data_IF_470133979187
#
_entry.id   IF_470133979187
#
_cell.length_a   1.000
_cell.length_b   1.000
_cell.length_c   1.000
_cell.angle_alpha   90.00
_cell.angle_beta   90.00
_cell.angle_gamma   90.00
#
_symmetry.space_group_name_H-M   'P 1'
#
loop_
_entity.id
_entity.type
_entity.pdbx_description
1 polymer ?
#
# COMPACT_ATOMS: atom_id res chain seq x y z
N UNK A 1 -13.77 14.55 -16.07
CA UNK A 1 -13.11 14.69 -14.45
C UNK A 1 -11.83 16.16 -15.37
N UNK A 2 -11.43 16.89 -14.82
CA UNK A 2 -10.32 17.93 -15.25
C UNK A 2 -9.00 17.36 -14.63
N UNK A 3 -7.88 17.85 -15.43
CA UNK A 3 -6.47 17.64 -15.10
C UNK A 3 -6.04 18.32 -13.85
N UNK A 4 -6.69 19.04 -13.50
CA UNK A 4 -6.64 20.14 -11.80
C UNK A 4 -7.04 18.80 -10.85
N UNK A 5 -8.05 18.30 -11.39
CA UNK A 5 -9.12 17.93 -10.53
C UNK A 5 -7.77 16.30 -10.24
N UNK A 6 -7.09 15.45 -11.20
CA UNK A 6 -6.76 14.49 -11.41
C UNK A 6 -5.30 15.04 -10.24
N UNK A 7 -5.02 16.05 -10.65
CA UNK A 7 -4.03 16.62 -9.57
C UNK A 7 -4.28 16.97 -8.11
N UNK A 8 -5.28 17.17 -8.16
CA UNK A 8 -5.87 17.27 -6.68
C UNK A 8 -5.43 16.08 -5.82
N UNK A 9 -6.28 15.31 -6.88
CA UNK A 9 -6.53 13.65 -5.98
C UNK A 9 -5.19 12.82 -5.62
N UNK A 10 -3.95 13.08 -6.75
CA UNK A 10 -2.30 12.43 -6.46
C UNK A 10 -2.65 13.07 -5.40
N UNK A 11 -2.23 14.38 -5.09
CA UNK A 11 -1.76 14.95 -3.99
C UNK A 11 -2.54 14.92 -2.65
N UNK A 12 -3.56 14.32 -2.86
CA UNK A 12 -4.48 14.07 -1.76
C UNK A 12 -3.74 11.96 -1.36
N UNK A 13 -3.77 11.90 -2.26
CA UNK A 13 -3.31 10.75 -2.44
C UNK A 13 -2.10 10.13 -1.65
N UNK A 14 -0.90 11.21 -2.25
CA UNK A 14 0.07 10.75 -1.40
C UNK A 14 0.83 11.50 -0.10
N UNK A 15 -0.23 12.62 0.17
CA UNK A 15 -0.43 13.06 1.73
C UNK A 15 -0.59 11.78 2.82
N UNK A 16 -1.94 11.12 1.92
CA UNK A 16 -2.67 9.89 2.90
C UNK A 16 -1.31 8.87 3.09
N UNK A 17 -0.68 8.50 2.32
CA UNK A 17 0.08 7.17 1.74
C UNK A 17 1.66 7.91 3.19
N UNK A 18 1.81 9.10 2.87
CA UNK A 18 2.71 9.68 4.22
C UNK A 18 2.17 9.60 5.55
N UNK A 19 1.54 9.50 5.55
CA UNK A 19 0.56 9.83 7.34
C UNK A 19 0.45 7.89 7.22
N UNK A 20 0.33 7.25 6.34
CA UNK A 20 0.08 6.06 6.62
C UNK A 20 1.55 4.99 7.05
N UNK A 21 2.56 5.79 5.82
CA UNK A 21 4.21 5.59 6.73
C UNK A 21 4.58 5.97 7.89
N UNK A 22 4.28 7.39 8.10
CA UNK A 22 4.38 7.84 9.56
C UNK A 22 4.13 7.26 10.79
N UNK A 23 2.71 6.85 10.54
CA UNK A 23 1.70 5.91 11.47
C UNK A 23 2.48 4.45 11.97
N UNK A 24 2.88 3.80 10.32
CA UNK A 24 3.83 2.58 10.58
C UNK A 24 5.12 2.76 11.44
N UNK A 25 6.02 4.16 11.12
CA UNK A 25 7.03 4.38 11.89
C UNK A 25 6.86 4.41 13.47
N UNK A 26 5.68 4.98 13.61
CA UNK A 26 5.96 5.32 15.33
C UNK A 26 5.21 3.84 15.83
N UNK A 27 4.27 3.13 14.65
CA UNK A 27 4.05 1.97 15.97
C UNK A 27 5.44 0.79 15.99
N UNK A 28 6.48 0.84 14.61
CA UNK A 28 7.63 0.25 14.86
C UNK A 28 8.04 0.64 16.31
N UNK A 29 8.06 1.91 16.36
CA UNK A 29 9.40 2.19 17.65
C UNK A 29 8.67 2.11 18.88
N UNK A 30 7.22 1.78 18.88
CA UNK A 30 6.54 1.22 20.35
C UNK A 30 6.56 -0.49 20.57
N UNK A 31 6.46 -0.99 19.23
CA UNK A 31 6.97 -2.40 19.61
C UNK A 31 8.56 -2.13 19.54
N UNK A 32 9.13 -2.09 19.20
CA UNK A 32 10.40 -2.23 19.54
C UNK A 32 10.98 -1.88 21.24
N UNK A 33 10.35 -0.75 21.46
CA UNK A 33 10.12 -0.53 23.19
C UNK A 33 9.53 -1.95 23.88
N UNK A 34 8.34 -2.32 23.29
CA UNK A 34 8.32 -3.61 23.69
C UNK A 34 8.09 -4.72 23.99
N UNK A 35 9.60 -4.99 22.80
CA UNK A 35 10.53 -5.92 22.79
C UNK A 35 11.76 -6.25 23.84
N UNK A 36 12.07 -4.93 23.98
CA UNK A 36 13.16 -4.50 24.69
C UNK A 36 12.54 -4.21 26.21
N UNK A 37 11.24 -4.07 26.63
CA UNK A 37 11.30 -4.16 27.97
C UNK A 37 10.39 -6.00 27.95
N UNK A 38 9.87 -6.23 27.20
CA UNK A 38 9.58 -8.46 27.39
C UNK A 38 11.31 -9.07 27.45
N UNK A 39 12.26 -8.73 26.72
CA UNK A 39 13.31 -9.23 27.23
C UNK A 39 14.13 -9.06 28.08
N UNK A 40 14.09 -7.74 28.60
CA UNK A 40 14.54 -7.28 30.35
C UNK A 40 13.59 -8.29 31.14
N UNK A 41 12.28 -8.09 30.92
CA UNK A 41 11.27 -9.19 32.07
C UNK A 41 11.99 -10.60 31.87
N UNK A 42 11.96 -11.08 30.79
CA UNK A 42 12.54 -12.72 30.65
C UNK A 42 13.97 -12.42 31.26
N UNK A 43 14.65 -11.36 30.76
CA UNK A 43 16.27 -11.34 31.68
C UNK A 43 16.03 -11.52 33.12
N UNK A 44 15.23 -10.86 33.33
CA UNK A 44 15.26 -10.57 34.83
C UNK A 44 14.52 -11.79 35.88
N UNK A 45 13.47 -12.40 35.35
CA UNK A 45 13.01 -13.74 35.91
C UNK A 45 13.86 -14.87 35.51
N UNK A 46 15.19 -14.88 34.45
CA UNK A 46 16.07 -15.95 34.24
C UNK A 46 16.53 -15.93 35.44
N UNK A 47 17.21 -14.73 36.11
CA UNK A 47 17.89 -14.43 37.18
C UNK A 47 17.28 -15.09 38.46
N UNK A 48 16.23 -15.10 38.88
CA UNK A 48 15.47 -15.45 39.65
C UNK A 48 15.40 -17.08 40.78
N UNK A 49 15.74 -16.92 41.47
CA UNK A 49 16.29 -18.53 42.51
C UNK A 49 14.63 -19.27 42.29
N UNK A 50 13.39 -18.92 42.54
CA UNK A 50 12.27 -19.21 42.49
C UNK A 50 11.48 -18.50 41.38
N UNK A 51 10.71 -19.33 40.47
CA UNK A 51 10.02 -18.76 39.36
C UNK A 51 8.67 -19.04 40.18
N UNK A 52 7.29 -17.84 39.92
CA UNK A 52 6.47 -18.25 40.10
C UNK A 52 5.04 -18.15 39.02
N UNK A 53 3.75 -18.67 39.41
CA UNK A 53 3.32 -18.65 38.42
C UNK A 53 2.58 -17.21 37.92
N UNK A 54 2.90 -16.34 38.96
CA UNK A 54 2.89 -14.98 38.37
C UNK A 54 3.74 -14.07 37.89
N UNK A 55 5.12 -15.00 37.46
CA UNK A 55 6.04 -14.19 36.45
C UNK A 55 5.67 -15.25 34.70
N UNK A 56 4.65 -15.98 34.91
CA UNK A 56 4.38 -16.29 33.78
C UNK A 56 3.08 -15.44 33.19
N UNK A 57 2.39 -15.27 34.13
CA UNK A 57 1.06 -14.54 33.29
C UNK A 57 1.63 -13.02 32.94
N UNK A 58 2.83 -12.28 33.53
CA UNK A 58 3.17 -11.27 33.28
C UNK A 58 4.00 -11.19 31.82
N UNK A 59 4.50 -12.26 32.08
CA UNK A 59 5.65 -12.44 30.33
C UNK A 59 4.46 -12.92 29.21
N UNK A 60 3.25 -13.50 29.72
CA UNK A 60 2.40 -13.97 28.59
C UNK A 60 1.59 -12.51 28.03
N UNK A 61 1.37 -11.61 29.17
CA UNK A 61 0.38 -10.72 29.14
C UNK A 61 1.29 -9.74 28.26
N UNK A 62 2.49 -9.36 28.53
CA UNK A 62 3.70 -8.83 27.36
C UNK A 62 3.87 -9.49 26.07
N UNK A 63 3.89 -10.43 26.02
CA UNK A 63 3.38 -11.38 24.46
C UNK A 63 2.24 -10.87 23.99
N UNK A 64 1.36 -10.75 24.68
CA UNK A 64 -0.35 -10.68 23.81
C UNK A 64 -0.54 -9.24 23.53
N UNK A 65 0.48 -8.06 24.83
CA UNK A 65 0.28 -6.94 24.00
C UNK A 65 1.31 -6.57 22.70
N UNK A 66 2.52 -6.98 23.04
CA UNK A 66 3.52 -6.86 21.46
C UNK A 66 2.82 -7.62 20.52
N UNK A 67 1.93 -8.82 20.24
CA UNK A 67 1.35 -9.34 19.43
C UNK A 67 0.06 -8.40 18.74
N UNK A 68 -0.80 -7.76 19.45
CA UNK A 68 -1.31 -6.78 19.20
C UNK A 68 -0.76 -5.49 18.59
N UNK A 69 0.21 -5.03 18.80
CA UNK A 69 1.29 -4.23 17.93
C UNK A 69 1.57 -4.63 16.47
N UNK A 70 2.06 -6.06 16.27
CA UNK A 70 1.89 -6.72 15.17
C UNK A 70 0.93 -6.21 14.33
N UNK A 71 -0.30 -6.94 15.21
CA UNK A 71 -1.39 -6.43 14.04
C UNK A 71 -1.70 -5.43 13.74
N UNK A 72 -2.09 -4.54 14.26
CA UNK A 72 -1.79 -2.95 13.39
C UNK A 72 -0.90 -2.69 12.92
N UNK A 73 0.48 -2.91 12.86
CA UNK A 73 1.03 -2.62 11.54
C UNK A 73 0.85 -3.81 10.41
N UNK A 74 0.64 -5.01 10.40
CA UNK A 74 -0.13 -5.72 9.49
C UNK A 74 -1.44 -5.19 8.40
N UNK A 75 -2.11 -4.78 9.35
CA UNK A 75 -3.64 -3.88 8.94
C UNK A 75 -2.88 -2.81 8.40
N UNK A 76 -2.15 -1.97 8.41
CA UNK A 76 -1.47 -1.04 7.95
C UNK A 76 -1.13 -0.79 6.65
N UNK A 77 0.44 -1.94 6.84
CA UNK A 77 0.65 -2.61 5.67
C UNK A 77 -0.26 -3.48 4.67
N UNK A 78 -1.41 -4.17 5.07
CA UNK A 78 -2.56 -4.33 4.38
C UNK A 78 -3.13 -3.47 3.30
N UNK A 79 -3.23 -1.99 4.15
CA UNK A 79 -4.06 -0.99 3.19
C UNK A 79 -3.05 -0.15 2.55
N UNK A 80 -1.84 -0.10 2.94
CA UNK A 80 -0.72 0.60 1.34
C UNK A 80 -0.58 -0.73 0.54
N UNK A 81 -0.57 -2.04 0.71
CA UNK A 81 -0.51 -2.23 -0.81
C UNK A 81 -1.71 -2.60 -1.28
N UNK A 82 -2.78 -2.72 -0.64
CA UNK A 82 -4.02 -2.64 -1.49
C UNK A 82 -3.96 -1.07 -2.03
N UNK A 83 -3.20 -0.10 -1.67
CA UNK A 83 -2.91 1.02 -2.48
C UNK A 83 -2.45 1.28 -3.38
N UNK A 84 -1.19 0.86 -3.32
CA UNK A 84 -0.07 0.48 -4.67
C UNK A 84 -0.70 -0.63 -5.40
N UNK A 85 -1.53 -1.63 -5.53
CA UNK A 85 -1.76 -2.03 -6.48
C UNK A 85 -2.77 -1.73 -7.34
N UNK A 86 -3.55 -0.41 -7.06
CA UNK A 86 -4.32 0.45 -8.00
C UNK A 86 -3.34 0.88 -8.94
N UNK A 87 -2.13 1.07 -8.40
CA UNK A 87 -1.05 1.71 -9.59
C UNK A 87 -0.62 0.99 -10.17
N UNK A 88 -0.45 -0.45 -10.02
CA UNK A 88 0.49 -1.41 -10.80
C UNK A 88 -0.79 -2.13 -12.19
N UNK A 89 -1.70 -1.54 -11.71
CA UNK A 89 -3.03 -1.52 -13.03
C UNK A 89 -2.64 -0.82 -14.22
N UNK A 90 -2.61 0.89 -13.78
CA UNK A 90 -1.63 1.75 -13.86
C UNK A 90 -1.18 1.77 -15.63
N UNK A 91 0.12 0.80 -15.51
CA UNK A 91 1.09 0.56 -16.80
C UNK A 91 -0.07 -0.75 -17.77
N UNK A 92 -1.10 -1.34 -17.47
CA UNK A 92 -1.54 -2.05 -18.60
C UNK A 92 -2.50 -1.40 -19.45
N UNK A 93 -3.33 -0.16 -18.27
CA UNK A 93 -4.27 0.50 -18.98
C UNK A 93 -3.50 1.90 -19.51
N UNK A 94 -2.49 2.26 -19.94
CA UNK A 94 -1.61 3.13 -20.50
C UNK A 94 -1.45 2.70 -21.83
N UNK A 95 -0.99 0.96 -21.63
CA UNK A 95 -0.69 0.32 -22.95
C UNK A 95 -2.26 0.15 -23.83
N UNK A 96 -3.12 0.06 -23.02
CA UNK A 96 -4.48 -0.32 -23.83
C UNK A 96 -5.17 1.23 -24.18
N UNK A 97 -4.64 2.22 -23.52
CA UNK A 97 -4.86 3.17 -24.12
C UNK A 97 -4.31 3.60 -25.83
N UNK A 98 -2.85 3.48 -25.75
CA UNK A 98 -2.00 3.09 -26.62
C UNK A 98 -2.52 2.64 -28.08
N UNK A 99 -2.64 0.85 -27.64
CA UNK A 99 -3.39 0.22 -28.84
C UNK A 99 -4.35 1.21 -29.27
N UNK A 100 -5.90 1.12 -28.58
CA UNK A 100 -6.77 2.12 -28.94
C UNK A 100 -6.52 3.23 -29.76
N UNK A 101 -5.95 4.14 -29.56
CA UNK A 101 -4.94 5.29 -30.35
C UNK A 101 -4.25 4.70 -31.69
N UNK A 102 -3.62 4.02 -31.75
CA UNK A 102 -3.21 3.53 -33.06
C UNK A 102 -4.09 3.09 -34.37
N UNK A 103 -5.49 2.09 -33.28
CA UNK A 103 -6.48 1.55 -34.03
C UNK A 103 -7.14 2.75 -34.51
N UNK A 104 -7.50 4.05 -34.03
CA UNK A 104 -8.17 5.12 -34.67
C UNK A 104 -7.25 5.89 -35.81
N UNK A 105 -6.30 5.92 -35.23
CA UNK A 105 -5.27 6.76 -36.35
C UNK A 105 -5.62 5.78 -37.91
N UNK A 106 -5.57 4.19 -37.99
CA UNK A 106 -5.63 3.17 -38.43
C UNK A 106 -7.30 3.60 -39.42
N UNK A 107 -8.44 4.06 -38.41
CA UNK A 107 -9.80 3.92 -39.09
C UNK A 107 -9.90 5.10 -39.70
N UNK A 108 -9.00 6.03 -39.48
CA UNK A 108 -9.32 7.44 -39.81
C UNK A 108 -8.71 7.16 -41.37
N UNK A 109 -7.49 6.57 -41.59
CA UNK A 109 -6.78 6.53 -43.00
C UNK A 109 -7.84 6.24 -43.53
N UNK A 110 -8.50 4.64 -43.49
CA UNK A 110 -9.05 4.25 -43.94
C UNK A 110 -10.46 4.82 -44.28
N UNK A 111 -11.12 5.59 -43.55
CA UNK A 111 -12.04 6.72 -44.04
C UNK A 111 -11.55 7.40 -45.30
N UNK A 112 -10.45 7.58 -45.31
CA UNK A 112 -9.76 8.91 -46.23
C UNK A 112 -9.80 8.33 -47.40
N UNK A 113 -9.25 7.77 -47.04
CA UNK A 113 -8.62 6.47 -48.76
C UNK A 113 -9.59 5.93 -49.12
N UNK A 114 -11.13 5.46 -48.39
CA UNK A 114 -12.18 5.41 -48.87
C UNK A 114 -13.29 6.49 -49.82
N UNK A 115 -13.15 7.34 -49.09
CA UNK A 115 -13.80 8.98 -49.64
C UNK A 115 -13.25 9.42 -50.77
N UNK A 116 -11.56 9.33 -50.73
CA UNK A 116 -10.76 9.13 -52.11
C UNK A 116 -11.57 8.58 -53.39
N UNK A 117 -11.49 7.16 -52.81
CA UNK A 117 -11.96 6.39 -54.03
C UNK A 117 -13.15 6.35 -54.49
N UNK A 118 -14.18 6.77 -53.61
CA UNK A 118 -15.38 7.58 -54.00
C UNK A 118 -15.31 8.20 -54.86
N UNK A 119 -14.95 9.63 -54.82
CA UNK A 119 -14.83 10.39 -55.33
C UNK A 119 -14.00 10.35 -56.83
N UNK A 120 -13.18 9.26 -56.67
CA UNK A 120 -12.54 9.38 -58.49
C UNK A 120 -13.49 8.54 -59.02
N UNK A 121 -14.84 7.89 -59.11
CA UNK A 121 -15.44 6.87 -59.04
C UNK A 121 -16.54 7.45 -59.86
N UNK A 122 -16.64 8.91 -59.07
CA UNK A 122 -17.86 9.97 -60.09
C UNK A 122 -17.32 10.89 -61.29
#
# INVERSE_FOLDING_TARGET
>A
MTMIGLENELETSKATLNELLQRIDTLVEVRDVKISDLTELISEIKTMKNITLDNFFQVRESIDLLASEYTKIDELCCYINGFTACYDQVEEMVKDVETISVMIEKQEEQLRTLSASILASE
#
